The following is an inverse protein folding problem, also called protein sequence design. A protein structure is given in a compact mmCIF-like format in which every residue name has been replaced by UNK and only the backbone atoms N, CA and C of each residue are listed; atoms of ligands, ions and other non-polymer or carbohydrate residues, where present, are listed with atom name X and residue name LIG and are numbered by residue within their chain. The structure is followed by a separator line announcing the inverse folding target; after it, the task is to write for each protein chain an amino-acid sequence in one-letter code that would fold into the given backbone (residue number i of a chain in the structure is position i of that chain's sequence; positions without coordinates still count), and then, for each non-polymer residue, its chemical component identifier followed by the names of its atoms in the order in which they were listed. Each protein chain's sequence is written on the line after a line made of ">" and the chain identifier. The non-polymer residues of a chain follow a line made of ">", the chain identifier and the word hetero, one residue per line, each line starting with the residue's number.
data_IF_710952506542
#
_entry.id   IF_710952506542
#
_cell.length_a   1.000
_cell.length_b   1.000
_cell.length_c   1.000
_cell.angle_alpha   90.00
_cell.angle_beta   90.00
_cell.angle_gamma   90.00
#
_symmetry.space_group_name_H-M   'P 1'
#
loop_
_entity.id
_entity.type
_entity.pdbx_description
1 polymer ?
#
# COMPACT_ATOMS: atom_id res chain seq x y z
N UNK A 1 0.54 -6.69 28.02
CA UNK A 1 -0.43 -7.14 28.21
C UNK A 1 -0.26 -8.02 29.56
N UNK A 2 0.36 -8.82 30.05
CA UNK A 2 0.87 -9.50 31.30
C UNK A 2 0.86 -8.47 32.47
N UNK A 3 1.51 -7.28 32.24
CA UNK A 3 1.45 -5.94 33.42
C UNK A 3 -0.13 -5.90 33.69
N UNK A 4 -1.21 -5.43 32.53
CA UNK A 4 -1.99 -4.65 32.49
C UNK A 4 -2.91 -5.96 33.76
N UNK A 5 -2.87 -7.03 33.34
CA UNK A 5 -3.64 -8.40 33.28
C UNK A 5 -3.85 -8.10 35.14
N UNK A 6 -2.24 -8.10 35.47
CA UNK A 6 -1.75 -8.18 37.00
C UNK A 6 -2.62 -7.30 37.49
N UNK A 7 -2.55 -5.91 36.87
CA UNK A 7 -3.44 -4.87 38.05
C UNK A 7 -4.96 -4.76 37.78
N UNK A 8 -5.29 -5.62 37.31
CA UNK A 8 -6.64 -5.52 37.20
C UNK A 8 -7.52 -4.76 36.38
N UNK A 9 -6.66 -4.16 35.61
CA UNK A 9 -7.29 -2.72 34.41
C UNK A 9 -8.11 -3.41 32.94
N UNK A 10 -9.39 -4.17 32.96
CA UNK A 10 -9.77 -5.01 32.01
C UNK A 10 -9.60 -4.19 30.95
N UNK A 11 -9.71 -2.84 30.52
CA UNK A 11 -10.33 -1.53 29.67
C UNK A 11 -8.82 -1.57 29.17
N UNK A 12 -7.89 -1.35 29.64
CA UNK A 12 -6.08 -1.21 29.26
C UNK A 12 -6.06 -2.87 28.91
N UNK A 13 -6.36 -3.99 28.87
CA UNK A 13 -5.70 -5.21 28.88
C UNK A 13 -6.45 -5.31 27.77
N UNK A 14 -8.07 -4.90 27.34
CA UNK A 14 -8.57 -5.28 26.02
C UNK A 14 -8.32 -4.28 24.59
N UNK A 15 -7.99 -2.99 25.05
CA UNK A 15 -7.27 -1.95 24.04
C UNK A 15 -5.17 -2.80 23.57
N UNK A 16 -4.83 -2.82 24.64
CA UNK A 16 -3.89 -3.53 24.22
C UNK A 16 -3.53 -4.67 23.74
N UNK A 17 -5.05 -5.89 23.59
CA UNK A 17 -4.62 -6.93 22.64
C UNK A 17 -5.49 -6.55 21.22
N UNK A 18 -6.08 -5.35 21.57
CA UNK A 18 -6.62 -5.06 20.23
C UNK A 18 -5.85 -4.42 18.96
N UNK A 19 -4.39 -3.56 19.95
CA UNK A 19 -3.36 -3.12 18.91
C UNK A 19 -2.31 -4.19 18.71
N UNK A 20 -2.28 -5.52 19.79
CA UNK A 20 -1.33 -6.27 19.59
C UNK A 20 -2.17 -7.25 17.88
N UNK A 21 -3.11 -7.66 18.14
CA UNK A 21 -4.02 -8.29 16.89
C UNK A 21 -3.77 -7.30 15.74
N UNK A 22 -3.45 -5.53 15.83
CA UNK A 22 -4.04 -4.61 14.63
C UNK A 22 -2.57 -5.14 13.71
N UNK A 23 -1.60 -5.14 15.20
CA UNK A 23 0.06 -5.27 14.50
C UNK A 23 -0.03 -6.58 13.80
N UNK A 24 -0.34 -7.70 14.02
CA UNK A 24 -0.23 -9.05 13.74
C UNK A 24 -0.94 -8.87 12.30
N UNK A 25 -2.15 -8.57 11.99
CA UNK A 25 -2.75 -8.58 10.80
C UNK A 25 -2.25 -7.24 10.09
N UNK A 26 -1.25 -6.21 10.16
CA UNK A 26 -0.71 -5.16 9.42
C UNK A 26 0.74 -5.95 9.22
N UNK A 27 1.30 -6.57 9.70
CA UNK A 27 2.17 -8.13 9.70
C UNK A 27 2.13 -9.02 8.81
N UNK A 28 0.49 -9.47 8.19
CA UNK A 28 0.06 -10.29 7.61
C UNK A 28 0.54 -11.84 7.98
N UNK A 29 0.02 -11.74 9.08
CA UNK A 29 0.51 -12.92 9.93
C UNK A 29 -0.66 -13.84 10.42
N UNK A 30 -1.86 -14.02 9.96
CA UNK A 30 -3.08 -14.50 9.77
C UNK A 30 -3.06 -15.77 11.17
N UNK A 31 -2.16 -16.65 11.01
CA UNK A 31 -2.12 -17.70 11.80
C UNK A 31 -2.07 -17.39 13.18
N UNK A 32 -1.30 -16.35 13.46
CA UNK A 32 -0.94 -15.71 14.97
C UNK A 32 -1.87 -14.95 15.17
N UNK A 33 -3.00 -14.69 14.60
CA UNK A 33 -4.24 -13.94 14.95
C UNK A 33 -5.20 -14.90 15.47
N UNK A 34 -5.34 -16.05 14.87
CA UNK A 34 -5.97 -17.09 15.10
C UNK A 34 -5.37 -17.62 16.49
N UNK A 35 -4.20 -17.67 16.54
CA UNK A 35 -3.58 -18.49 17.50
C UNK A 35 -3.93 -17.30 19.01
N UNK A 36 -3.27 -16.12 19.05
CA UNK A 36 -4.08 -14.80 20.03
C UNK A 36 -5.46 -15.04 20.10
N UNK A 37 -6.02 -15.11 19.62
CA UNK A 37 -7.70 -15.02 19.65
C UNK A 37 -8.53 -16.41 20.34
N UNK A 38 -7.63 -17.52 19.94
CA UNK A 38 -7.48 -18.79 21.02
C UNK A 38 -7.00 -18.65 22.55
N UNK A 39 -5.66 -17.50 22.65
CA UNK A 39 -5.40 -17.88 23.57
C UNK A 39 -6.72 -17.44 24.96
N UNK A 40 -6.17 -18.16 26.21
CA UNK A 40 -7.02 -17.87 27.41
C UNK A 40 -7.19 -16.46 27.90
N UNK A 41 -5.91 -15.74 27.45
CA UNK A 41 -6.37 -13.88 27.67
C UNK A 41 -7.52 -13.55 26.44
N UNK A 42 -7.49 -13.46 25.01
CA UNK A 42 -8.42 -13.82 24.66
C UNK A 42 -9.79 -13.85 24.89
N UNK A 43 -10.31 -15.02 25.25
CA UNK A 43 -11.55 -15.98 26.01
C UNK A 43 -11.61 -15.04 26.98
N UNK A 44 -11.39 -14.31 28.05
CA UNK A 44 -11.77 -13.49 29.44
C UNK A 44 -12.21 -12.27 28.65
N UNK A 45 -11.38 -11.65 28.06
CA UNK A 45 -11.59 -10.21 27.34
C UNK A 45 -12.50 -10.45 25.87
N UNK A 46 -13.15 -11.63 25.72
CA UNK A 46 -13.88 -11.39 24.52
C UNK A 46 -15.01 -10.25 24.45
N UNK A 47 -15.39 -9.72 23.45
CA UNK A 47 -16.53 -8.97 23.04
C UNK A 47 -16.25 -8.59 21.41
N UNK A 48 -17.23 -7.87 21.27
CA UNK A 48 -17.67 -6.99 19.65
C UNK A 48 -16.35 -6.21 19.45
N UNK A 49 -15.31 -5.29 20.44
CA UNK A 49 -14.26 -4.94 19.79
C UNK A 49 -13.37 -6.31 19.47
N UNK A 50 -13.33 -7.21 19.72
CA UNK A 50 -12.55 -8.62 19.13
C UNK A 50 -13.01 -9.28 17.66
N UNK A 51 -13.95 -9.11 17.97
CA UNK A 51 -15.21 -9.89 17.05
C UNK A 51 -14.65 -8.79 15.44
N UNK A 52 -14.94 -7.81 15.71
CA UNK A 52 -14.44 -6.89 15.19
C UNK A 52 -13.24 -6.92 14.09
N UNK A 53 -12.10 -6.85 15.19
CA UNK A 53 -10.51 -7.24 14.53
C UNK A 53 -10.63 -8.78 13.80
N UNK A 54 -11.38 -9.84 14.17
CA UNK A 54 -11.96 -10.43 13.56
C UNK A 54 -12.01 -10.75 11.98
N UNK A 55 -13.23 -10.06 12.04
CA UNK A 55 -13.59 -9.83 10.90
C UNK A 55 -13.10 -9.33 9.86
N UNK A 56 -12.23 -8.02 10.31
CA UNK A 56 -10.80 -7.50 9.47
C UNK A 56 -10.09 -8.54 9.33
N UNK A 57 -9.30 -9.38 10.49
CA UNK A 57 -8.75 -10.13 9.78
C UNK A 57 -8.41 -10.86 8.80
N UNK A 58 -10.28 -11.55 8.55
CA UNK A 58 -10.58 -12.77 7.65
C UNK A 58 -10.98 -12.29 6.72
N UNK A 59 -11.35 -10.84 6.36
CA UNK A 59 -11.54 -9.95 4.97
C UNK A 59 -9.77 -9.99 4.36
N UNK A 60 -9.03 -9.34 5.14
CA UNK A 60 -7.75 -9.41 4.53
C UNK A 60 -6.86 -10.14 4.22
N UNK A 61 -7.14 -11.61 5.39
CA UNK A 61 -6.30 -13.19 4.57
C UNK A 61 -7.19 -13.36 3.53
N UNK A 62 -8.30 -13.13 2.83
CA UNK A 62 -9.36 -13.23 2.43
C UNK A 62 -8.89 -12.38 0.72
N UNK A 63 -8.20 -11.83 1.11
CA UNK A 63 -8.01 -10.66 -0.10
C UNK A 63 -9.21 -10.24 -0.48
N UNK A 64 -10.47 -9.61 0.25
CA UNK A 64 -11.87 -9.41 -0.22
C UNK A 64 -12.05 -8.12 0.27
N UNK A 65 -11.91 -6.92 -0.77
CA UNK A 65 -12.13 -5.72 -0.41
C UNK A 65 -13.60 -5.41 0.14
N UNK A 66 -14.44 -5.99 -0.16
CA UNK A 66 -15.84 -6.53 0.46
C UNK A 66 -16.28 -6.65 1.31
N UNK A 67 -15.80 -7.97 1.82
CA UNK A 67 -15.85 -8.30 2.83
C UNK A 67 -15.12 -7.33 4.13
N UNK A 68 -14.40 -6.60 3.89
CA UNK A 68 -13.53 -5.59 4.66
C UNK A 68 -14.37 -4.17 4.93
N UNK A 69 -15.07 -3.55 3.85
CA UNK A 69 -16.06 -2.55 3.73
C UNK A 69 -17.17 -2.69 4.86
N UNK A 70 -17.60 -4.18 4.25
CA UNK A 70 -18.61 -5.13 4.90
C UNK A 70 -18.23 -5.07 6.93
N UNK A 71 -16.76 -5.63 7.09
CA UNK A 71 -16.65 -5.18 8.38
C UNK A 71 -16.66 -3.97 8.99
N UNK A 72 -16.24 -3.14 8.25
CA UNK A 72 -15.84 -1.80 8.41
C UNK A 72 -17.56 -0.50 8.62
N UNK A 73 -18.10 -1.72 7.88
CA UNK A 73 -19.89 -0.97 7.92
C UNK A 73 -20.39 -1.59 9.30
N UNK A 74 -20.10 -2.70 9.50
CA UNK A 74 -21.18 -3.54 10.56
C UNK A 74 -20.29 -2.94 12.41
N UNK A 75 -18.97 -2.81 12.30
CA UNK A 75 -18.28 -2.81 13.07
C UNK A 75 -18.05 -1.07 13.55
N UNK A 76 -18.69 0.11 12.61
CA UNK A 76 -18.20 1.22 12.74
C UNK A 76 -18.26 1.54 14.21
N UNK A 77 -18.81 1.74 15.19
CA UNK A 77 -18.69 2.44 16.54
C UNK A 77 -17.44 1.56 17.23
N UNK A 78 -16.80 0.04 16.78
CA UNK A 78 -15.95 -0.11 17.36
C UNK A 78 -14.33 -0.17 17.22
N UNK A 79 -14.71 0.02 15.76
CA UNK A 79 -13.25 0.50 14.91
C UNK A 79 -12.80 2.30 14.56
N UNK A 80 -14.24 2.47 14.97
CA UNK A 80 -13.72 3.82 14.70
C UNK A 80 -13.72 4.95 16.01
N UNK A 81 -13.98 4.11 17.13
CA UNK A 81 -14.12 5.43 18.60
C UNK A 81 -12.58 5.48 19.00
N UNK A 82 -11.33 4.64 18.01
CA UNK A 82 -9.72 4.99 17.98
C UNK A 82 -9.59 5.50 16.81
N UNK A 83 -8.57 6.70 17.03
CA UNK A 83 -8.04 7.56 16.00
C UNK A 83 -6.74 6.45 16.25
N UNK A 84 -6.23 5.62 16.12
CA UNK A 84 -4.69 4.86 16.01
C UNK A 84 -5.87 3.41 15.35
N UNK A 85 -6.37 3.18 15.63
CA UNK A 85 -6.83 1.79 14.70
C UNK A 85 -7.33 2.38 13.82
N UNK A 86 -8.31 3.35 13.58
CA UNK A 86 -9.16 3.74 12.50
C UNK A 86 -7.96 4.10 10.88
N UNK A 87 -6.66 4.91 11.56
CA UNK A 87 -6.00 5.35 10.40
C UNK A 87 -4.87 4.06 10.13
N UNK A 88 -4.65 3.28 11.31
CA UNK A 88 -4.22 1.91 10.54
C UNK A 88 -5.04 0.93 9.75
N UNK A 89 -6.51 1.24 9.88
CA UNK A 89 -7.32 0.26 9.23
C UNK A 89 -7.66 0.96 7.92
N UNK A 90 -7.66 2.47 7.86
CA UNK A 90 -7.02 3.45 6.20
C UNK A 90 -6.17 2.36 5.41
N UNK A 91 -5.36 2.61 6.36
CA UNK A 91 -3.81 1.55 5.45
C UNK A 91 -3.89 0.99 5.02
N UNK A 92 -4.52 -0.19 5.61
CA UNK A 92 -4.56 -1.43 5.57
C UNK A 92 -5.24 -1.32 4.25
N UNK A 93 -6.42 -0.75 3.84
CA UNK A 93 -7.57 -0.97 2.80
C UNK A 93 -6.65 -0.05 1.86
N UNK A 94 -5.82 0.80 1.89
CA UNK A 94 -5.24 1.57 0.43
C UNK A 94 -4.11 0.13 0.17
N UNK A 95 -3.51 -0.31 1.13
CA UNK A 95 -2.80 -1.60 0.76
C UNK A 95 -3.41 -2.94 -0.23
N UNK A 96 -4.46 -3.17 0.31
CA UNK A 96 -5.90 -4.59 -0.03
C UNK A 96 -5.75 -3.65 -1.48
N UNK A 97 -6.43 -2.51 -1.54
CA UNK A 97 -7.10 -1.62 -3.03
C UNK A 97 -5.28 -2.11 -4.06
N UNK A 98 -4.44 -1.40 -3.83
CA UNK A 98 -3.33 -1.48 -4.42
C UNK A 98 -3.18 -3.05 -5.07
N UNK A 99 -2.34 -3.78 -3.77
CA UNK A 99 -2.81 -5.53 -4.56
C UNK A 99 -4.14 -6.03 -5.44
N UNK A 100 -5.08 -5.72 -4.93
CA UNK A 100 -6.38 -6.14 -6.32
C UNK A 100 -6.22 -5.15 -7.48
N UNK A 101 -5.68 -3.79 -7.36
CA UNK A 101 -5.37 -2.96 -8.74
C UNK A 101 -4.58 -3.69 -9.14
N UNK A 102 -3.29 -4.49 -8.63
CA UNK A 102 -1.99 -4.57 -9.64
C UNK A 102 -2.39 -5.73 -10.11
N UNK A 103 -3.15 -6.84 -9.82
CA UNK A 103 -3.50 -8.01 -10.10
C UNK A 103 -4.28 -7.82 -11.49
N UNK A 104 -5.39 -7.05 -10.94
CA UNK A 104 -6.62 -6.66 -12.24
C UNK A 104 -5.93 -6.06 -13.59
N UNK A 105 -4.89 -5.18 -13.10
CA UNK A 105 -4.32 -4.71 -14.51
C UNK A 105 -2.83 -5.31 -15.15
N UNK A 106 -2.31 -6.25 -14.26
CA UNK A 106 -1.15 -7.24 -14.69
C UNK A 106 -1.49 -8.22 -16.21
N UNK A 107 -2.97 -8.80 -16.39
CA UNK A 107 -2.71 -9.25 -18.07
C UNK A 107 -2.63 -8.34 -18.95
N UNK A 108 -2.97 -6.80 -18.69
CA UNK A 108 -3.56 -5.79 -19.61
C UNK A 108 -1.99 -4.91 -20.12
N UNK A 109 -1.88 -4.68 -21.41
CA UNK A 109 -1.08 -3.51 -21.86
C UNK A 109 -1.75 -2.19 -21.97
N UNK A 110 -2.98 -2.25 -22.54
CA UNK A 110 -4.45 -1.49 -21.89
C UNK A 110 -5.75 -2.05 -21.68
N UNK A 111 -5.90 -0.96 -20.74
CA UNK A 111 -7.45 -1.11 -20.51
C UNK A 111 -8.27 0.05 -19.69
N UNK A 112 -9.29 -0.02 -20.10
CA UNK A 112 -10.44 0.83 -19.50
C UNK A 112 -10.69 1.15 -18.48
N UNK A 113 -10.74 2.35 -18.05
CA UNK A 113 -10.76 3.18 -16.59
C UNK A 113 -12.01 2.77 -15.90
N UNK A 114 -13.19 2.72 -16.84
CA UNK A 114 -14.58 2.01 -16.54
C UNK A 114 -14.31 0.35 -16.20
N UNK A 115 -13.38 0.12 -16.88
CA UNK A 115 -13.56 -1.42 -16.94
C UNK A 115 -13.10 -2.11 -15.53
N UNK A 116 -12.08 -1.44 -15.17
CA UNK A 116 -10.95 -2.03 -13.92
C UNK A 116 -12.16 -1.30 -12.56
N UNK A 117 -12.68 -0.59 -13.00
CA UNK A 117 -13.75 0.26 -11.55
C UNK A 117 -14.93 -0.66 -11.71
N UNK A 118 -15.46 -1.15 -12.66
CA UNK A 118 -16.62 -1.91 -12.49
C UNK A 118 -15.88 -3.96 -12.03
N UNK A 119 -14.74 -4.05 -12.29
CA UNK A 119 -14.20 -5.33 -11.36
C UNK A 119 -13.57 -5.10 -10.56
N UNK A 120 -13.21 -3.97 -9.61
CA UNK A 120 -13.31 -3.78 -8.33
C UNK A 120 -14.30 -3.27 -7.05
N UNK A 121 -15.11 -3.21 -8.41
CA UNK A 121 -16.68 -2.23 -7.37
C UNK A 121 -16.44 -0.72 -6.66
N UNK A 122 -15.48 -0.06 -7.81
CA UNK A 122 -15.61 1.62 -7.13
C UNK A 122 -16.04 2.24 -8.13
N UNK A 123 -15.86 3.75 -7.55
CA UNK A 123 -16.10 4.49 -8.92
C UNK A 123 -14.99 4.98 -9.37
N UNK A 124 -14.77 5.03 -10.75
CA UNK A 124 -13.80 5.51 -11.69
C UNK A 124 -13.35 6.40 -11.84
N UNK A 125 -13.55 7.48 -10.85
CA UNK A 125 -12.68 8.66 -9.79
C UNK A 125 -11.76 8.18 -8.71
N UNK A 126 -12.24 7.59 -8.15
CA UNK A 126 -11.09 6.89 -7.08
C UNK A 126 -10.48 5.91 -7.66
N UNK A 127 -10.87 5.14 -8.14
CA UNK A 127 -9.83 4.10 -9.26
C UNK A 127 -8.60 4.84 -10.33
N UNK A 128 -8.87 5.80 -10.83
CA UNK A 128 -7.95 7.17 -11.46
C UNK A 128 -7.31 7.43 -10.42
N UNK A 129 -7.46 7.98 -9.67
CA UNK A 129 -7.04 8.68 -8.32
C UNK A 129 -5.62 7.76 -7.54
N UNK A 130 -6.46 6.69 -7.36
CA UNK A 130 -5.30 5.26 -7.07
C UNK A 130 -4.05 4.75 -7.83
N UNK A 131 -4.64 4.57 -9.33
CA UNK A 131 -3.91 4.53 -10.33
C UNK A 131 -2.69 5.01 -10.38
N UNK A 132 -3.23 7.36 -10.69
CA UNK A 132 -2.04 8.31 -10.37
C UNK A 132 -1.10 8.30 -9.37
N UNK A 133 -1.72 7.56 -8.28
CA UNK A 133 -0.65 7.45 -7.11
C UNK A 133 0.30 6.36 -7.22
N UNK A 134 -0.40 5.14 -7.78
CA UNK A 134 0.51 3.88 -8.00
C UNK A 134 1.12 4.41 -8.94
N UNK A 135 0.93 5.00 -10.23
CA UNK A 135 2.15 5.46 -10.90
C UNK A 135 3.35 6.57 -10.27
N UNK A 136 2.79 7.35 -10.07
CA UNK A 136 3.75 8.28 -8.98
C UNK A 136 4.82 7.45 -8.01
N UNK A 137 4.16 6.50 -7.06
CA UNK A 137 4.83 5.70 -6.22
C UNK A 137 6.00 4.23 -7.25
N UNK A 138 5.78 4.12 -8.68
CA UNK A 138 6.42 3.45 -9.16
C UNK A 138 6.12 1.95 -8.75
N UNK A 139 5.16 1.89 -8.37
CA UNK A 139 4.43 0.57 -8.63
C UNK A 139 3.76 0.31 -9.79
N UNK A 140 3.49 0.94 -10.61
CA UNK A 140 2.60 0.75 -11.94
C UNK A 140 3.80 1.31 -12.78
N UNK A 141 4.06 0.62 -13.49
CA UNK A 141 5.06 1.26 -14.92
C UNK A 141 3.89 2.28 -15.80
N UNK A 142 3.11 3.29 -16.37
CA UNK A 142 2.15 3.42 -16.99
C UNK A 142 1.87 4.78 -16.82
N UNK A 143 1.11 5.07 -18.30
CA UNK A 143 0.15 6.32 -18.18
C UNK A 143 -1.26 6.59 -18.20
N UNK A 144 -1.59 6.99 -17.61
CA UNK A 144 -3.40 7.47 -17.52
C UNK A 144 -3.09 8.18 -18.71
N UNK A 145 -4.41 7.80 -20.24
CA UNK A 145 -4.66 8.47 -20.81
C UNK A 145 -6.18 9.23 -20.73
N UNK A 146 -6.57 10.47 -20.12
CA UNK A 146 -7.45 11.07 -19.67
C UNK A 146 -8.53 10.98 -21.13
N UNK A 147 -8.10 11.65 -21.93
CA UNK A 147 -8.65 11.94 -23.06
C UNK A 147 -9.33 10.34 -23.87
N UNK A 148 -8.96 9.32 -23.71
CA UNK A 148 -9.13 8.02 -24.24
C UNK A 148 -9.79 7.41 -22.61
N UNK A 149 -9.72 7.79 -21.52
CA UNK A 149 -10.04 6.89 -20.29
C UNK A 149 -9.91 5.87 -19.94
N UNK A 150 -8.08 5.66 -20.46
CA UNK A 150 -7.92 4.57 -20.76
C UNK A 150 -6.45 4.51 -19.63
N UNK A 151 -5.71 3.37 -18.78
CA UNK A 151 -4.67 3.41 -18.23
C UNK A 151 -3.80 2.24 -19.67
N UNK A 152 -2.84 2.65 -19.88
CA UNK A 152 -1.62 2.12 -20.71
C UNK A 152 -0.65 1.65 -19.61
N UNK A 153 -0.28 0.60 -19.85
CA UNK A 153 0.83 -0.47 -19.23
C UNK A 153 2.15 -0.25 -19.95
N UNK A 154 2.97 0.12 -19.40
CA UNK A 154 4.29 -0.50 -20.23
C UNK A 154 5.43 -1.18 -19.71
N UNK A 155 6.03 -2.20 -20.34
CA UNK A 155 7.33 -3.09 -20.07
C UNK A 155 8.49 -2.27 -19.09
N UNK A 156 8.43 -3.18 -18.55
CA UNK A 156 9.76 -2.18 -17.66
C UNK A 156 11.30 -2.59 -18.75
N UNK A 157 11.41 -1.71 -19.26
CA UNK A 157 12.35 -1.30 -20.61
C UNK A 157 14.22 -1.68 -19.62
N UNK A 158 14.35 -2.80 -19.85
CA UNK A 158 16.00 -2.40 -19.32
C UNK A 158 16.73 -0.99 -19.72
N UNK A 159 17.23 -0.78 -18.88
CA UNK A 159 17.80 0.39 -19.05
C UNK A 159 19.44 -0.13 -19.65
N UNK A 160 19.81 0.37 -20.69
CA UNK A 160 21.21 -0.18 -21.35
C UNK A 160 22.24 0.70 -20.36
N UNK A 161 22.73 -0.03 -20.29
CA UNK A 161 24.38 0.76 -19.64
C UNK A 161 25.06 1.06 -20.60
N UNK A 162 25.18 0.49 -21.98
CA UNK A 162 25.77 1.28 -22.64
C UNK A 162 25.36 2.73 -23.31
N UNK A 163 24.12 3.40 -22.75
CA UNK A 163 23.48 4.56 -23.16
C UNK A 163 23.99 5.27 -22.23
N UNK A 164 24.26 5.17 -20.93
CA UNK A 164 24.51 5.52 -19.80
C UNK A 164 25.87 5.88 -19.68
N UNK A 165 26.85 4.76 -20.25
CA UNK A 165 28.54 4.91 -20.78
C UNK A 165 28.59 5.92 -21.76
N UNK A 166 27.29 6.10 -22.78
CA UNK A 166 27.56 6.52 -23.88
C UNK A 166 27.62 8.40 -23.35
N UNK A 167 26.61 8.01 -23.02
CA UNK A 167 26.07 9.88 -22.28
C UNK A 167 27.81 10.16 -21.17
N UNK A 168 27.86 9.77 -20.48
CA UNK A 168 28.69 9.96 -19.41
C UNK A 168 30.55 10.17 -20.55
N UNK A 169 30.71 9.76 -21.61
CA UNK A 169 31.24 10.03 -22.32
C UNK A 169 31.73 11.26 -23.12
N UNK A 170 29.98 11.58 -23.43
CA UNK A 170 29.71 13.07 -23.79
C UNK A 170 30.01 13.79 -23.12
N UNK A 171 29.82 13.87 -21.77
CA UNK A 171 30.10 14.72 -20.80
C UNK A 171 31.39 15.10 -20.24
N UNK A 172 32.18 13.57 -20.29
CA UNK A 172 33.61 14.07 -20.30
C UNK A 172 34.26 14.48 -21.36
N UNK A 173 33.69 14.45 -22.64
CA UNK A 173 34.19 14.81 -23.78
C UNK A 173 34.30 16.47 -23.74
N UNK A 174 33.08 17.05 -23.33
CA UNK A 174 32.33 18.19 -23.03
C UNK A 174 33.60 19.10 -21.95
N UNK A 175 33.71 18.53 -21.26
CA UNK A 175 34.78 18.87 -19.93
C UNK A 175 36.58 18.99 -20.00
N UNK A 176 36.62 18.00 -21.28
CA UNK A 176 37.91 18.37 -21.70
C UNK A 176 38.31 19.30 -22.80
N UNK A 177 36.97 19.83 -23.15
CA UNK A 177 36.97 21.22 -24.48
C UNK A 177 37.09 22.46 -23.74
N UNK A 178 35.91 22.43 -22.74
CA UNK A 178 36.05 23.86 -21.54
C UNK A 178 38.10 23.74 -21.27
N UNK A 179 38.53 22.40 -20.67
CA UNK A 179 39.78 22.64 -20.40
C UNK A 179 40.86 23.12 -21.27
N UNK A 180 40.75 22.57 -22.40
CA UNK A 180 41.32 23.41 -23.60
C UNK A 180 41.22 24.47 -23.77
N UNK A 181 40.23 25.13 -24.03
CA UNK A 181 39.75 27.00 -23.62
C UNK A 181 40.24 27.56 -22.79
N UNK A 182 40.43 26.97 -21.81
CA UNK A 182 40.48 27.76 -20.53
C UNK A 182 42.43 27.74 -20.69
N UNK A 183 43.14 26.55 -20.59
CA UNK A 183 44.48 26.53 -21.10
C UNK A 183 44.95 27.58 -22.01
N UNK A 184 44.25 27.56 -23.74
CA UNK A 184 44.43 28.40 -24.45
C UNK A 184 44.67 29.55 -24.33
N UNK A 185 43.73 29.80 -23.46
CA UNK A 185 43.32 31.29 -22.94
C UNK A 185 44.84 31.91 -21.92
N UNK A 186 45.24 31.16 -21.19
CA UNK A 186 46.10 30.94 -19.83
C UNK A 186 47.49 31.19 -21.03
N UNK A 187 47.77 30.76 -22.04
CA UNK A 187 49.05 30.48 -22.79
C UNK A 187 49.15 31.58 -23.50
N UNK A 188 48.33 32.75 -23.54
CA UNK A 188 47.96 34.03 -24.02
C UNK A 188 48.08 35.11 -23.59
N UNK A 189 48.27 35.09 -21.89
CA UNK A 189 49.06 36.29 -21.26
C UNK A 189 50.21 35.23 -20.78
#
# INVERSE_FOLDING_TARGET
>A
MDGYHSQDEPEKATAALQYMLLCKIMLNLSEDVNQLMASKQAVKYAGKNLEAMKAVARAHSNRSLEEYEKALGDYRHELGSDSFIRNHLRRLYDAMLEQNLTKVIEPFSRVEIAHIAKMVGLDTLQVERKLSQMILDKVIIGVLDQGAGCLIIFDETERDEGYDSALATIEKLSSVVDVLYTNQASQLE
#
